data_IF_406496711154
#
_entry.id   IF_406496711154
#
_cell.length_a   1.000
_cell.length_b   1.000
_cell.length_c   1.000
_cell.angle_alpha   90.00
_cell.angle_beta   90.00
_cell.angle_gamma   90.00
#
_symmetry.space_group_name_H-M   'P 1'
#
loop_
_entity.id
_entity.type
_entity.pdbx_description
1 polymer ?
#
# COMPACT_ATOMS: atom_id res chain seq x y z
N UNK A 1 5.03 11.04 3.55
CA UNK A 1 5.79 10.29 2.94
C UNK A 1 6.79 9.50 4.37
N UNK A 2 7.53 10.32 4.81
CA UNK A 2 8.56 9.94 5.49
C UNK A 2 8.31 8.33 7.06
N UNK A 3 6.70 9.04 7.32
CA UNK A 3 6.42 7.71 8.06
C UNK A 3 6.41 6.42 7.43
N UNK A 4 5.83 6.26 6.10
CA UNK A 4 5.62 5.46 4.97
C UNK A 4 7.04 4.41 4.91
N UNK A 5 8.16 5.70 4.75
CA UNK A 5 9.76 5.12 4.23
C UNK A 5 10.06 4.30 5.45
N UNK A 6 9.97 5.13 6.46
CA UNK A 6 10.25 4.18 8.00
C UNK A 6 9.56 3.01 7.95
N UNK A 7 8.33 3.13 8.32
CA UNK A 7 7.14 1.77 8.50
C UNK A 7 8.08 0.70 7.73
N UNK A 8 8.42 0.84 6.33
CA UNK A 8 8.75 -0.36 5.12
C UNK A 8 10.27 -0.71 5.42
N UNK A 9 10.79 0.34 6.08
CA UNK A 9 12.46 0.40 6.75
C UNK A 9 12.26 -1.09 7.91
N UNK A 10 11.35 -0.31 8.79
CA UNK A 10 10.99 -1.00 10.42
C UNK A 10 10.49 -2.89 9.98
N UNK A 11 9.22 -2.70 9.24
CA UNK A 11 8.91 -3.94 9.04
C UNK A 11 9.33 -4.83 8.15
N UNK A 12 9.47 -4.02 6.95
CA UNK A 12 10.09 -5.14 6.01
C UNK A 12 11.81 -4.87 5.40
N UNK A 13 12.28 -4.62 6.61
CA UNK A 13 13.65 -4.34 6.56
C UNK A 13 14.26 -3.43 5.15
N UNK A 14 13.43 -2.91 4.18
CA UNK A 14 13.81 -2.10 3.15
C UNK A 14 14.09 -0.65 2.84
N UNK A 15 15.16 -0.25 3.22
CA UNK A 15 15.84 1.33 3.21
C UNK A 15 15.77 1.62 1.94
N UNK A 16 14.89 2.63 1.85
CA UNK A 16 14.95 4.06 0.92
C UNK A 16 15.84 5.42 1.28
N UNK A 17 16.96 4.79 0.92
CA UNK A 17 17.62 6.38 1.37
C UNK A 17 18.80 6.76 -0.20
N UNK A 18 19.15 7.94 0.45
CA UNK A 18 20.39 8.36 -0.75
C UNK A 18 21.08 9.61 0.31
N UNK A 19 22.29 9.59 -0.51
CA UNK A 19 23.19 10.19 0.05
C UNK A 19 23.29 11.59 -0.80
N UNK A 20 24.02 13.18 0.05
CA UNK A 20 24.10 13.79 -0.57
C UNK A 20 23.96 14.25 -1.89
N UNK A 21 24.59 13.15 -2.61
CA UNK A 21 24.88 13.77 -4.13
C UNK A 21 23.59 13.16 -5.27
N UNK A 22 22.10 12.41 -4.44
CA UNK A 22 21.24 12.70 -4.42
C UNK A 22 21.22 10.59 -5.14
N UNK A 23 22.66 9.81 -5.27
CA UNK A 23 21.99 9.05 -5.43
C UNK A 23 21.69 7.63 -4.84
N UNK A 24 20.61 7.09 -4.94
CA UNK A 24 20.39 5.65 -4.05
C UNK A 24 21.47 4.45 -3.14
N UNK A 25 21.87 4.90 -2.30
CA UNK A 25 22.70 4.59 -1.61
C UNK A 25 21.95 2.85 -0.87
N UNK A 26 22.62 2.07 -1.31
CA UNK A 26 22.36 1.24 -0.30
C UNK A 26 23.47 0.85 1.28
N UNK A 27 23.28 0.33 2.55
CA UNK A 27 24.15 0.30 3.21
C UNK A 27 24.49 -1.27 3.07
N UNK A 28 25.73 -1.61 3.69
CA UNK A 28 26.29 -3.12 3.65
C UNK A 28 25.36 -3.56 4.49
N UNK A 29 24.55 -4.82 4.22
CA UNK A 29 23.91 -5.94 4.99
C UNK A 29 23.89 -5.65 6.92
N UNK A 30 25.03 -5.70 7.13
CA UNK A 30 25.18 -5.89 8.73
C UNK A 30 24.95 -4.29 9.41
N UNK A 31 25.55 -3.09 8.52
CA UNK A 31 24.91 -1.70 9.23
C UNK A 31 23.51 -1.63 9.14
N UNK A 32 22.76 -1.88 8.00
CA UNK A 32 21.28 -1.69 8.13
C UNK A 32 20.88 -2.85 8.95
N UNK A 33 21.15 -3.87 9.02
CA UNK A 33 20.27 -4.20 10.25
C UNK A 33 20.62 -3.80 11.52
N UNK A 34 21.87 -3.44 11.75
CA UNK A 34 21.73 -2.04 13.01
C UNK A 34 21.50 -1.29 12.96
N UNK A 35 21.16 -0.55 12.03
CA UNK A 35 20.60 1.04 12.02
C UNK A 35 19.43 0.39 12.44
N UNK A 36 18.24 -0.66 11.56
CA UNK A 36 17.21 -1.24 11.69
C UNK A 36 17.24 -1.11 13.11
N UNK A 37 18.18 -2.26 14.18
CA UNK A 37 17.01 -2.43 15.18
C UNK A 37 17.47 -1.39 16.38
N UNK A 38 18.50 -0.11 15.89
CA UNK A 38 18.58 1.24 16.76
C UNK A 38 17.07 1.86 16.87
N UNK A 39 16.40 1.72 15.90
CA UNK A 39 15.12 2.45 15.03
C UNK A 39 14.27 1.44 15.72
N UNK A 40 14.30 0.05 15.65
CA UNK A 40 13.25 -0.96 16.57
C UNK A 40 13.60 -0.59 18.10
N UNK A 41 14.69 -0.08 18.52
CA UNK A 41 14.99 -0.04 20.06
C UNK A 41 14.38 1.24 20.59
N UNK A 42 13.69 1.92 19.59
CA UNK A 42 13.44 3.15 20.20
C UNK A 42 14.25 4.84 19.07
N UNK A 43 14.91 4.41 18.67
CA UNK A 43 15.95 5.22 18.34
C UNK A 43 15.16 6.55 17.54
N UNK A 44 15.12 7.96 17.56
CA UNK A 44 14.67 8.31 16.28
C UNK A 44 15.21 8.23 15.30
N UNK A 45 14.60 7.88 14.08
CA UNK A 45 14.86 7.64 12.46
C UNK A 45 15.49 7.93 11.80
N UNK A 46 15.00 9.60 11.55
CA UNK A 46 15.82 10.59 11.25
C UNK A 46 17.35 10.97 11.66
N UNK A 47 17.64 11.00 12.73
CA UNK A 47 18.94 11.02 13.22
C UNK A 47 19.42 9.63 13.54
N UNK A 48 19.28 8.65 13.56
CA UNK A 48 19.61 7.47 13.25
C UNK A 48 20.05 7.16 12.04
N UNK A 49 19.27 7.45 10.85
CA UNK A 49 19.46 7.29 9.40
C UNK A 49 21.04 8.75 9.09
N UNK A 50 20.61 9.66 9.28
CA UNK A 50 21.63 11.07 9.27
C UNK A 50 22.80 10.66 10.08
N UNK A 51 23.24 9.88 11.13
CA UNK A 51 24.64 9.61 11.61
C UNK A 51 25.34 8.54 10.36
N UNK A 52 24.67 7.88 9.58
CA UNK A 52 24.82 6.97 8.39
C UNK A 52 25.57 7.85 7.42
N UNK A 53 25.19 9.65 6.90
CA UNK A 53 25.11 9.81 6.17
C UNK A 53 24.60 10.14 4.57
N UNK A 54 23.33 9.64 5.47
CA UNK A 54 21.90 9.27 4.53
C UNK A 54 20.90 9.98 4.45
N UNK A 55 19.79 10.50 3.92
CA UNK A 55 18.85 10.83 3.76
C UNK A 55 17.53 10.18 3.63
N UNK A 56 16.23 10.26 4.54
CA UNK A 56 15.15 9.24 3.56
C UNK A 56 14.64 9.89 2.21
N UNK A 57 15.10 9.16 1.12
CA UNK A 57 14.24 8.70 -0.17
C UNK A 57 13.02 8.79 -0.47
N UNK A 58 11.81 9.71 0.47
CA UNK A 58 10.84 9.66 0.51
C UNK A 58 10.02 10.13 -1.52
N UNK A 59 10.77 10.42 -2.07
CA UNK A 59 10.19 10.78 -3.44
C UNK A 59 10.39 8.96 -4.30
N UNK A 60 10.86 8.06 -3.85
CA UNK A 60 10.35 7.13 -4.28
C UNK A 60 9.45 5.99 -4.35
N UNK A 61 9.06 6.78 -3.46
CA UNK A 61 7.11 6.49 -3.14
C UNK A 61 6.36 6.98 -3.71
N UNK A 62 5.65 6.62 -4.64
CA UNK A 62 4.65 6.49 -5.52
C UNK A 62 3.44 6.41 -4.67
N UNK A 63 2.92 7.78 -4.70
CA UNK A 63 1.34 7.03 -4.18
C UNK A 63 0.22 6.29 -5.13
N UNK A 64 -0.33 5.15 -4.71
CA UNK A 64 -1.19 4.43 -5.44
C UNK A 64 -2.59 4.19 -5.30
N UNK A 65 -2.73 4.52 -3.91
CA UNK A 65 -4.27 4.18 -3.45
C UNK A 65 -4.18 4.95 -2.03
N UNK A 66 -5.77 5.57 -1.75
CA UNK A 66 -6.02 6.05 -0.25
C UNK A 66 -7.26 5.33 -0.12
N UNK A 67 -7.31 4.70 1.33
CA UNK A 67 -8.04 3.74 1.55
C UNK A 67 -8.83 4.34 2.66
N UNK A 68 -9.97 4.58 2.99
CA UNK A 68 -10.71 4.75 4.45
C UNK A 68 -11.76 3.79 4.77
N UNK A 69 -11.65 3.37 5.86
CA UNK A 69 -12.22 2.40 6.45
C UNK A 69 -13.80 2.77 6.75
N UNK A 70 -15.03 1.92 6.20
CA UNK A 70 -16.56 2.56 5.93
C UNK A 70 -17.05 3.07 7.41
N UNK A 71 -17.66 3.99 7.68
CA UNK A 71 -18.01 4.52 8.63
C UNK A 71 -18.86 3.61 10.17
N UNK A 72 -19.50 2.47 9.23
CA UNK A 72 -20.31 1.30 9.78
C UNK A 72 -18.85 0.96 10.77
N UNK A 73 -17.80 0.89 10.52
CA UNK A 73 -16.81 0.13 11.47
C UNK A 73 -16.44 0.83 12.39
N UNK A 74 -16.64 0.04 14.07
CA UNK A 74 -16.02 0.55 14.80
C UNK A 74 -14.66 1.15 14.95
N UNK A 75 -13.77 0.35 14.22
CA UNK A 75 -12.57 0.86 14.13
C UNK A 75 -11.40 1.29 12.71
N UNK A 76 -11.36 2.74 12.98
CA UNK A 76 -11.47 3.14 11.29
C UNK A 76 -9.66 3.48 11.43
N UNK A 77 -9.43 3.41 9.94
CA UNK A 77 -7.76 3.24 9.36
C UNK A 77 -8.41 4.54 7.92
N UNK A 78 -7.49 5.05 7.92
CA UNK A 78 -6.94 6.32 6.77
C UNK A 78 -5.52 5.86 6.19
N UNK A 79 -5.93 4.74 5.21
CA UNK A 79 -4.38 3.62 5.10
C UNK A 79 -4.15 4.39 3.43
N UNK A 80 -2.81 4.82 3.27
CA UNK A 80 -2.37 5.64 1.96
C UNK A 80 -1.12 4.28 1.66
N UNK A 81 -1.84 3.77 0.79
CA UNK A 81 -0.97 3.03 -0.16
C UNK A 81 0.35 3.86 -1.18
N UNK A 82 1.63 2.75 -1.23
CA UNK A 82 2.33 3.36 -1.99
C UNK A 82 3.51 2.48 -2.65
N UNK A 83 3.68 1.94 -3.81
CA UNK A 83 4.17 1.63 -4.46
C UNK A 83 5.83 2.10 -5.01
N UNK A 84 7.01 1.32 -4.68
CA UNK A 84 8.41 1.56 -5.12
C UNK A 84 9.08 0.21 -5.73
N UNK A 85 9.84 0.60 -6.65
CA UNK A 85 10.76 -0.55 -6.86
C UNK A 85 12.22 -1.10 -5.88
N UNK A 86 12.18 -1.68 -5.30
CA UNK A 86 13.09 -2.36 -4.35
C UNK A 86 14.48 -2.28 -4.99
N UNK A 87 14.99 -1.21 -3.88
CA UNK A 87 16.69 -0.90 -4.41
C UNK A 87 17.76 -1.89 -4.87
N UNK A 88 17.93 -2.05 -5.82
CA UNK A 88 19.15 -2.92 -6.08
C UNK A 88 19.77 -3.21 -4.81
N UNK A 89 20.25 -4.54 -5.18
CA UNK A 89 20.90 -5.50 -3.75
C UNK A 89 20.17 -5.79 -2.37
N UNK A 90 19.38 -5.05 -2.24
CA UNK A 90 18.30 -5.34 -0.94
C UNK A 90 17.35 -6.90 -1.11
N UNK A 91 17.28 -6.92 0.30
CA UNK A 91 16.62 -8.25 0.16
C UNK A 91 15.80 -8.20 1.67
N UNK A 92 13.87 -8.00 1.20
CA UNK A 92 13.42 -7.57 2.19
C UNK A 92 13.37 -8.98 3.53
N UNK A 93 13.09 -8.51 4.65
CA UNK A 93 12.82 -9.15 6.02
C UNK A 93 12.00 -8.80 6.53
N UNK A 94 10.95 -10.22 6.98
CA UNK A 94 10.31 -9.52 8.43
C UNK A 94 10.71 -9.06 9.63
N UNK A 95 9.99 -8.30 10.40
CA UNK A 95 10.65 -8.17 12.20
C UNK A 95 10.69 -8.97 13.28
N UNK A 96 9.45 -10.16 12.76
CA UNK A 96 8.80 -10.87 13.60
C UNK A 96 8.51 -10.69 15.05
N UNK A 97 7.59 -9.20 14.52
CA UNK A 97 6.64 -8.63 16.06
C UNK A 97 5.61 -8.62 15.08
N UNK A 98 5.66 -7.72 14.05
CA UNK A 98 4.15 -7.22 13.10
C UNK A 98 3.98 -8.16 12.09
N UNK A 99 5.63 -8.29 11.50
CA UNK A 99 5.29 -9.24 10.29
C UNK A 99 5.88 -10.92 10.22
N UNK A 100 5.41 -11.66 10.37
CA UNK A 100 5.86 -13.08 11.15
C UNK A 100 6.15 -14.07 9.75
N UNK A 101 5.80 -13.72 8.79
CA UNK A 101 6.16 -14.45 7.21
C UNK A 101 6.45 -13.49 6.07
N UNK A 102 6.53 -13.93 4.77
CA UNK A 102 7.22 -13.42 4.14
C UNK A 102 6.94 -13.96 2.67
N UNK A 103 6.15 -13.48 1.63
CA UNK A 103 6.02 -14.68 0.28
C UNK A 103 6.07 -13.53 -0.95
N UNK A 104 7.17 -13.90 -1.89
CA UNK A 104 7.37 -13.38 -2.87
C UNK A 104 6.16 -13.62 -4.27
N UNK A 105 5.19 -13.24 -4.56
CA UNK A 105 3.98 -13.48 -5.09
C UNK A 105 4.08 -12.65 -6.46
N UNK A 106 3.16 -13.05 -7.45
CA UNK A 106 2.97 -12.06 -8.70
C UNK A 106 1.84 -11.64 -8.19
N UNK A 107 1.37 -10.12 -8.61
CA UNK A 107 0.46 -9.69 -8.60
C UNK A 107 -1.00 -10.94 -8.85
N UNK A 108 -0.77 -11.38 -9.64
CA UNK A 108 -1.71 -12.76 -10.64
C UNK A 108 -1.89 -13.81 -9.89
N UNK A 109 -1.11 -14.28 -9.40
CA UNK A 109 -1.08 -15.23 -8.59
C UNK A 109 -1.46 -14.94 -6.92
N UNK A 110 -1.42 -13.33 -6.40
CA UNK A 110 -1.62 -12.98 -5.25
C UNK A 110 -3.19 -13.00 -5.43
N UNK A 111 -3.60 -12.58 -6.21
CA UNK A 111 -5.18 -13.16 -6.81
C UNK A 111 -5.71 -14.21 -6.78
N UNK A 112 -5.21 -14.73 -7.56
CA UNK A 112 -5.28 -16.47 -7.28
C UNK A 112 -5.61 -17.32 -6.01
N UNK A 113 -4.68 -16.98 -5.35
CA UNK A 113 -4.29 -17.35 -3.83
C UNK A 113 -5.34 -16.48 -2.63
N UNK A 114 -6.05 -15.23 -3.61
CA UNK A 114 -6.04 -14.20 -1.68
C UNK A 114 -7.37 -15.22 -1.10
N UNK A 115 -7.71 -16.24 -1.00
CA UNK A 115 -8.56 -16.63 0.26
C UNK A 115 -7.59 -17.71 1.13
N UNK A 116 -6.11 -18.14 0.33
CA UNK A 116 -5.29 -18.73 0.96
C UNK A 116 -4.51 -17.54 2.04
N UNK A 117 -4.50 -16.83 1.29
CA UNK A 117 -3.53 -15.77 1.53
C UNK A 117 -4.44 -14.42 2.49
N UNK A 118 -5.51 -14.82 2.91
CA UNK A 118 -6.29 -14.05 3.54
C UNK A 118 -6.57 -12.58 3.44
N UNK A 119 -6.55 -12.16 2.05
CA UNK A 119 -6.23 -10.63 1.32
C UNK A 119 -7.28 -9.85 2.05
N UNK A 120 -7.14 -8.29 2.82
CA UNK A 120 -8.43 -7.81 2.68
C UNK A 120 -8.72 -7.44 1.40
N UNK A 121 -10.22 -6.62 0.77
CA UNK A 121 -10.37 -6.13 -0.25
C UNK A 121 -9.35 -5.14 -0.64
N UNK A 122 -8.56 -4.16 0.18
CA UNK A 122 -7.61 -3.53 0.11
C UNK A 122 -6.41 -3.81 -1.32
N UNK A 123 -6.29 -5.03 -0.33
CA UNK A 123 -4.63 -5.70 -1.00
C UNK A 123 -5.40 -6.66 -2.54
N UNK A 124 -6.42 -7.08 -1.97
CA UNK A 124 -6.95 -7.65 -3.32
C UNK A 124 -7.14 -6.85 -4.75
N UNK A 125 -7.88 -5.55 -4.14
CA UNK A 125 -7.88 -4.84 -5.38
C UNK A 125 -6.61 -3.72 -5.93
N UNK A 126 -5.67 -3.81 -4.65
CA UNK A 126 -4.35 -3.36 -5.10
C UNK A 126 -3.66 -4.39 -6.17
N UNK A 127 -3.81 -5.82 -5.73
CA UNK A 127 -2.93 -6.99 -6.44
C UNK A 127 -3.66 -6.77 -8.12
N UNK A 128 -5.42 -6.92 -8.21
CA UNK A 128 -5.55 -6.65 -9.32
C UNK A 128 -4.99 -5.26 -10.65
N UNK A 129 -5.12 -4.72 -9.83
CA UNK A 129 -4.42 -2.95 -10.59
C UNK A 129 -3.26 -3.08 -10.88
N UNK A 130 -2.67 -3.98 -10.01
CA UNK A 130 -0.59 -4.23 -10.15
C UNK A 130 -0.68 -5.10 -11.59
N UNK A 131 -1.82 -6.24 -11.34
CA UNK A 131 -1.74 -6.98 -12.67
C UNK A 131 -1.94 -6.94 -13.97
N UNK A 132 -2.40 -5.44 -14.22
CA UNK A 132 -2.74 -4.86 -15.01
C UNK A 132 -1.19 -4.74 -16.20
N UNK A 133 -0.60 -4.06 -15.21
CA UNK A 133 0.73 -3.68 -15.99
C UNK A 133 2.05 -4.37 -15.96
N UNK A 134 2.25 -4.79 -17.08
CA UNK A 134 3.46 -5.38 -17.58
C UNK A 134 5.02 -5.02 -16.92
N UNK A 135 5.60 -4.08 -16.74
CA UNK A 135 6.37 -3.55 -16.67
C UNK A 135 6.52 -2.50 -14.82
N UNK A 136 7.20 -2.61 -13.99
CA UNK A 136 7.74 -1.84 -12.87
C UNK A 136 7.77 0.06 -13.45
N UNK A 137 8.49 0.27 -14.46
CA UNK A 137 7.88 1.26 -15.14
C UNK A 137 6.42 1.69 -15.16
N UNK A 138 6.19 0.98 -15.93
CA UNK A 138 4.15 1.00 -16.18
C UNK A 138 3.50 1.96 -14.94
N UNK A 139 3.95 0.70 -13.82
CA UNK A 139 2.85 0.98 -12.34
C UNK A 139 3.38 2.14 -11.90
N UNK A 140 5.10 2.35 -11.74
CA UNK A 140 5.30 3.84 -11.07
C UNK A 140 4.91 4.74 -12.08
N UNK A 141 4.69 5.12 -13.32
CA UNK A 141 3.92 5.94 -13.97
C UNK A 141 2.49 6.46 -13.81
N UNK A 142 1.91 4.77 -14.09
CA UNK A 142 0.10 4.90 -13.01
C UNK A 142 0.35 5.59 -11.81
N UNK A 143 0.63 5.34 -11.26
CA UNK A 143 1.30 5.90 -9.91
C UNK A 143 1.05 7.30 -9.73
N UNK A 144 2.07 7.86 -10.53
CA UNK A 144 2.24 9.07 -10.62
C UNK A 144 1.26 10.18 -10.79
N UNK A 145 0.61 9.39 -12.47
CA UNK A 145 -1.10 10.10 -12.70
C UNK A 145 -1.72 9.73 -11.91
N UNK A 146 -2.19 8.68 -10.90
CA UNK A 146 -3.15 8.77 -9.86
C UNK A 146 -2.98 10.00 -8.98
N UNK A 147 -1.34 10.76 -8.61
CA UNK A 147 -0.96 11.29 -7.51
C UNK A 147 -1.50 13.09 -8.03
N UNK A 148 -1.96 12.87 -9.02
CA UNK A 148 -2.20 14.14 -9.43
C UNK A 148 -3.64 14.46 -9.71
N UNK A 149 -4.57 13.23 -9.17
CA UNK A 149 -6.22 13.48 -8.86
C UNK A 149 -6.28 12.35 -7.70
N UNK A 150 -6.27 12.46 -6.61
CA UNK A 150 -6.25 11.75 -5.57
C UNK A 150 -7.91 11.48 -5.02
N UNK A 151 -7.93 10.52 -5.33
CA UNK A 151 -9.66 9.90 -4.88
C UNK A 151 -9.67 9.11 -4.05
N UNK A 152 -10.37 9.27 -2.53
CA UNK A 152 -9.87 8.19 -1.54
C UNK A 152 -10.80 7.45 -2.08
N UNK A 153 -10.72 6.25 -1.57
CA UNK A 153 -11.84 4.73 -1.61
C UNK A 153 -12.10 4.46 -0.37
N UNK A 154 -13.87 5.07 -0.30
CA UNK A 154 -14.40 4.20 1.25
C UNK A 154 -15.06 3.35 0.53
N UNK A 155 -15.39 2.03 0.80
CA UNK A 155 -16.42 1.10 0.78
C UNK A 155 -17.38 1.32 1.67
N UNK A 156 -18.68 0.97 0.44
CA UNK A 156 -20.06 1.32 1.48
C UNK A 156 -20.30 -0.52 1.57
N UNK A 157 -20.96 -0.80 2.71
CA UNK A 157 -21.54 -2.02 2.98
C UNK A 157 -23.38 -2.13 2.33
N UNK A 158 -23.18 -3.31 1.36
CA UNK A 158 -24.40 -4.03 0.83
C UNK A 158 -24.51 -5.09 1.75
N UNK A 159 -26.18 -4.52 2.59
CA UNK A 159 -26.40 -5.82 3.44
C UNK A 159 -26.67 -6.95 2.26
N UNK A 160 -27.10 -8.15 3.18
CA UNK A 160 -27.62 -8.98 2.51
C UNK A 160 -29.26 -8.79 1.70
N UNK A 161 -29.30 -8.76 0.44
CA UNK A 161 -30.62 -9.05 -0.66
C UNK A 161 -30.95 -10.15 -1.36
N UNK A 162 -32.10 -10.49 -1.05
CA UNK A 162 -32.69 -12.18 -2.09
C UNK A 162 -31.66 -12.88 -2.12
N UNK A 163 -31.14 -13.37 -1.05
CA UNK A 163 -29.92 -14.18 -0.70
C UNK A 163 -28.34 -14.72 -1.27
N UNK A 164 -28.15 -13.24 -1.41
CA UNK A 164 -26.95 -12.59 -2.02
C UNK A 164 -26.49 -12.37 -0.78
N UNK A 165 -24.78 -12.69 -0.68
CA UNK A 165 -24.09 -12.54 0.56
C UNK A 165 -23.82 -11.04 0.69
N UNK A 166 -23.69 -10.50 1.56
CA UNK A 166 -23.18 -9.03 2.13
C UNK A 166 -22.20 -8.63 1.41
N UNK A 167 -21.56 -7.68 0.91
CA UNK A 167 -20.85 -6.98 0.38
C UNK A 167 -19.87 -5.77 0.08
N UNK A 168 -18.50 -5.62 0.11
CA UNK A 168 -18.53 -3.99 0.05
C UNK A 168 -18.49 -3.28 -1.00
N UNK A 169 -18.94 -2.39 -1.35
CA UNK A 169 -18.87 -2.07 -2.55
C UNK A 169 -17.97 -0.79 -2.91
N UNK A 170 -17.42 -0.02 -4.06
CA UNK A 170 -16.38 1.09 -4.54
C UNK A 170 -17.13 2.09 -4.72
N UNK A 171 -16.71 3.10 -4.50
CA UNK A 171 -16.84 4.17 -5.21
C UNK A 171 -17.66 4.47 -6.77
N UNK A 172 -17.12 3.80 -7.52
CA UNK A 172 -17.55 3.53 -8.70
C UNK A 172 -18.69 2.07 -9.27
N UNK A 173 -18.96 1.64 -8.25
CA UNK A 173 -19.98 1.00 -8.31
C UNK A 173 -21.18 0.81 -8.93
N UNK A 174 -22.13 0.75 -9.53
CA UNK A 174 -23.22 0.92 -9.95
C UNK A 174 -24.83 1.12 -9.04
N UNK A 175 -24.31 -0.03 -7.96
CA UNK A 175 -25.58 0.70 -6.61
C UNK A 175 -24.46 1.38 -5.35
N UNK A 176 -23.33 1.82 -5.91
CA UNK A 176 -22.73 2.50 -4.47
C UNK A 176 -23.60 3.41 -4.06
N UNK A 177 -24.67 4.38 -4.20
CA UNK A 177 -25.46 5.37 -3.89
C UNK A 177 -26.44 4.67 -3.16
N UNK A 178 -27.32 4.17 -4.15
CA UNK A 178 -28.73 3.46 -3.58
C UNK A 178 -28.64 1.95 -3.42
N UNK A 179 -27.71 1.70 -3.32
CA UNK A 179 -27.53 -0.37 -2.72
C UNK A 179 -26.97 -0.49 -1.38
N UNK A 180 -26.62 0.67 -1.01
CA UNK A 180 -25.48 0.40 -0.30
C UNK A 180 -25.32 1.53 1.33
N UNK A 181 -25.53 0.84 2.35
CA UNK A 181 -25.25 2.01 3.73
C UNK A 181 -24.07 2.49 3.92
N UNK A 182 -23.58 3.62 4.37
CA UNK A 182 -22.70 4.56 5.12
C UNK A 182 -22.81 6.09 4.58
N UNK A 183 -21.52 6.87 5.41
CA UNK A 183 -21.53 8.28 5.03
C UNK A 183 -20.64 8.46 3.79
N UNK A 184 -20.27 7.82 3.21
CA UNK A 184 -19.50 8.14 1.80
C UNK A 184 -20.03 8.52 0.95
N UNK A 185 -19.24 9.74 0.13
CA UNK A 185 -19.57 10.60 -0.63
C UNK A 185 -18.69 9.95 -2.35
N UNK A 186 -19.91 9.27 -2.83
CA UNK A 186 -19.82 9.17 -4.51
C UNK A 186 -18.98 9.83 -5.11
N UNK A 187 -17.91 9.44 -6.08
CA UNK A 187 -17.24 10.08 -6.79
C UNK A 187 -17.69 10.88 -8.13
N UNK A 188 -17.56 12.40 -8.12
CA UNK A 188 -18.52 12.50 -9.24
C UNK A 188 -18.76 12.54 -10.49
N UNK A 189 -16.99 11.47 -10.66
CA UNK A 189 -16.97 11.52 -11.98
C UNK A 189 -15.85 9.93 -11.89
N UNK A 190 -16.20 8.86 -12.34
CA UNK A 190 -14.84 7.61 -12.65
C UNK A 190 -13.40 7.46 -13.45
N UNK A 191 -12.65 7.78 -12.34
CA UNK A 191 -11.23 7.91 -13.09
C UNK A 191 -11.01 7.27 -13.69
N UNK A 192 -9.76 7.09 -14.69
CA UNK A 192 -9.52 5.82 -15.76
C UNK A 192 -9.23 4.75 -14.83
N UNK A 193 -8.35 4.90 -13.86
CA UNK A 193 -8.28 3.49 -12.82
C UNK A 193 -9.09 2.98 -12.28
N UNK A 194 -10.00 3.83 -11.98
CA UNK A 194 -11.30 2.99 -11.18
C UNK A 194 -12.18 2.26 -12.21
N UNK A 195 -11.58 1.08 -12.46
CA UNK A 195 -11.97 0.02 -13.54
C UNK A 195 -11.81 -1.25 -13.03
N UNK A 196 -12.84 -2.43 -13.49
CA UNK A 196 -12.66 -3.99 -13.35
C UNK A 196 -13.61 -3.86 -11.83
N UNK A 197 -13.38 -4.83 -11.16
CA UNK A 197 -14.13 -5.62 -9.74
C UNK A 197 -14.14 -4.28 -8.73
N UNK A 198 -15.63 -4.18 -8.88
CA UNK A 198 -15.91 -3.06 -7.86
C UNK A 198 -16.79 -3.55 -6.32
N UNK A 199 -16.67 -4.82 -6.38
CA UNK A 199 -17.89 -5.89 -5.39
C UNK A 199 -16.69 -6.39 -4.92
N UNK A 200 -16.63 -6.85 -3.43
CA UNK A 200 -16.13 -7.35 -2.73
C UNK A 200 -16.85 -8.49 -1.48
N UNK A 201 -16.87 -9.33 -1.55
CA UNK A 201 -17.75 -10.75 -0.51
C UNK A 201 -16.61 -11.23 0.49
#
# INVERSE_FOLDING_TARGET
RTPAARELFEEAGVLLARDAGNDCETLEVQTQAQLRKRILDGADARTALSSTGLEWSTDMLVPWAHWITPSIEPKRFSARFFVCELPSGQEPSFDDIETVDELWVSPADAIARAGELALPPPQIRTCWELAEHQTIEDVLRAGRARAEEPHPIMPRLRTMVAGEPPCLLLPWDPDYVDGATGDSTPLTYTPAWARGPSRFV
#
